data_IF_659197646553
#
_entry.id   IF_659197646553
#
_cell.length_a   1.000
_cell.length_b   1.000
_cell.length_c   1.000
_cell.angle_alpha   90.00
_cell.angle_beta   90.00
_cell.angle_gamma   90.00
#
_symmetry.space_group_name_H-M   'P 1'
#
loop_
_entity.id
_entity.type
_entity.pdbx_description
1 polymer ?
#
# COMPACT_ATOMS: atom_id res chain seq x y z
N UNK A 1 -16.35 -3.58 15.32
CA UNK A 1 -17.26 -3.73 16.04
C UNK A 1 -17.91 -4.65 17.14
N UNK A 2 -17.81 -4.83 17.95
CA UNK A 2 -18.44 -5.80 19.02
C UNK A 2 -19.75 -5.87 19.51
N UNK A 3 -20.84 -5.20 19.00
CA UNK A 3 -22.03 -5.37 19.63
C UNK A 3 -23.06 -5.50 18.46
N UNK A 4 -24.08 -5.81 18.56
CA UNK A 4 -25.16 -5.99 17.02
C UNK A 4 -25.97 -5.02 17.26
N UNK A 5 -26.77 -4.74 15.77
CA UNK A 5 -27.34 -3.27 15.72
C UNK A 5 -26.50 -1.68 15.92
N UNK A 6 -25.11 -1.86 15.66
CA UNK A 6 -23.95 -0.77 16.03
C UNK A 6 -23.86 0.01 14.50
N UNK A 7 -24.29 1.34 14.07
CA UNK A 7 -24.20 1.61 12.86
C UNK A 7 -22.42 2.02 12.55
N UNK A 8 -21.74 3.17 13.99
CA UNK A 8 -20.91 3.21 13.85
C UNK A 8 -20.11 3.18 15.10
N UNK A 9 -18.88 3.82 15.29
CA UNK A 9 -18.33 4.00 16.84
C UNK A 9 -17.85 5.33 16.99
N UNK A 10 -17.46 5.69 17.93
CA UNK A 10 -16.76 7.00 18.36
C UNK A 10 -15.27 6.37 18.16
N UNK A 11 -13.88 6.82 17.04
CA UNK A 11 -13.18 6.54 16.89
C UNK A 11 -12.21 7.90 17.28
N UNK A 12 -10.62 7.62 17.48
CA UNK A 12 -9.88 8.17 18.09
C UNK A 12 -8.71 8.31 17.04
N UNK A 13 -8.21 8.50 15.41
CA UNK A 13 -6.73 8.31 15.51
C UNK A 13 -6.12 9.00 16.27
N UNK A 14 -4.77 8.47 16.14
CA UNK A 14 -3.52 9.15 16.50
C UNK A 14 -3.37 10.53 15.88
N UNK A 15 -2.73 11.66 15.91
CA UNK A 15 -2.28 12.93 15.22
C UNK A 15 -1.57 12.22 14.11
N UNK A 16 -2.06 13.19 12.99
CA UNK A 16 -1.52 12.63 11.86
C UNK A 16 -2.67 12.61 10.72
N UNK A 17 -2.16 12.48 9.12
CA UNK A 17 -2.83 12.22 8.53
C UNK A 17 -3.49 10.22 7.98
N UNK A 18 -4.77 10.08 8.02
CA UNK A 18 -5.34 8.42 7.46
C UNK A 18 -6.45 8.99 6.22
N UNK A 19 -5.93 7.45 6.02
CA UNK A 19 -6.84 7.22 4.51
C UNK A 19 -7.58 6.53 5.27
N UNK A 20 -9.22 6.36 4.64
CA UNK A 20 -9.59 5.26 5.12
C UNK A 20 -9.66 4.35 3.97
N UNK A 21 -9.62 2.84 4.17
CA UNK A 21 -8.74 1.75 3.49
C UNK A 21 -9.92 1.66 2.00
N UNK A 22 -10.91 1.33 2.93
CA UNK A 22 -12.37 1.38 1.97
C UNK A 22 -12.91 2.69 0.74
N UNK A 23 -12.99 3.59 1.31
CA UNK A 23 -13.13 5.03 0.03
C UNK A 23 -12.03 5.57 -0.15
N UNK A 24 -10.94 5.84 0.29
CA UNK A 24 -9.74 6.61 0.08
C UNK A 24 -9.96 7.60 1.04
N UNK A 25 -10.63 8.04 1.83
CA UNK A 25 -11.17 9.44 2.38
C UNK A 25 -10.29 9.74 3.00
N UNK A 26 -9.14 11.16 2.49
CA UNK A 26 -8.69 11.30 3.96
C UNK A 26 -9.22 12.18 5.42
N UNK A 27 -8.05 11.63 6.33
CA UNK A 27 -9.01 11.86 7.92
C UNK A 27 -7.77 12.07 8.47
N UNK A 28 -7.87 13.87 8.99
CA UNK A 28 -7.14 14.00 9.90
C UNK A 28 -7.74 13.32 11.80
N UNK A 29 -6.21 13.51 12.39
CA UNK A 29 -6.28 12.47 13.63
C UNK A 29 -6.20 13.79 14.74
N UNK A 30 -6.13 13.17 16.10
CA UNK A 30 -6.07 13.60 17.06
C UNK A 30 -7.25 14.45 17.67
N UNK A 31 -8.23 13.95 16.90
CA UNK A 31 -9.39 14.25 17.56
C UNK A 31 -10.43 12.86 17.15
N UNK A 32 -11.41 12.81 18.42
CA UNK A 32 -12.39 12.19 18.47
C UNK A 32 -13.14 12.12 17.65
N UNK A 33 -14.01 10.79 16.57
CA UNK A 33 -15.16 11.58 15.26
C UNK A 33 -15.89 10.10 15.78
N UNK A 34 -17.03 10.11 14.99
CA UNK A 34 -17.83 9.57 14.44
C UNK A 34 -17.59 8.95 13.37
N UNK A 35 -17.45 7.76 13.34
CA UNK A 35 -17.33 6.73 12.07
C UNK A 35 -18.23 6.14 12.09
N UNK A 36 -18.66 6.11 10.70
CA UNK A 36 -19.85 4.91 10.14
C UNK A 36 -18.94 3.51 10.01
N UNK A 37 -20.22 2.45 10.40
CA UNK A 37 -19.67 1.18 10.01
C UNK A 37 -20.88 0.46 9.25
N UNK A 38 -20.85 0.59 8.09
CA UNK A 38 -22.10 -0.41 7.20
C UNK A 38 -21.17 -1.85 7.52
N UNK A 39 -22.55 -2.89 7.84
CA UNK A 39 -22.55 -4.30 7.63
C UNK A 39 -21.18 -4.56 6.47
N UNK A 40 -21.35 -4.51 5.15
CA UNK A 40 -20.15 -4.53 4.49
C UNK A 40 -18.96 -4.10 4.66
N UNK A 41 -18.37 -3.69 5.98
CA UNK A 41 -16.65 -2.82 5.92
C UNK A 41 -16.72 -2.86 7.66
N UNK A 42 -15.76 -2.65 8.22
CA UNK A 42 -15.02 -2.89 9.25
C UNK A 42 -14.60 -1.08 9.18
N UNK A 43 -13.69 -0.50 10.61
CA UNK A 43 -13.00 0.93 10.30
C UNK A 43 -11.88 0.02 10.30
N UNK A 44 -11.00 0.40 9.15
CA UNK A 44 -9.92 0.70 8.46
C UNK A 44 -9.05 1.60 8.48
N UNK A 45 -8.55 1.98 8.73
CA UNK A 45 -7.51 3.11 8.33
C UNK A 45 -6.03 3.54 8.33
N UNK A 46 -5.38 3.41 7.10
CA UNK A 46 -3.91 3.59 6.63
C UNK A 46 -3.38 4.88 6.75
N UNK A 47 -2.14 5.33 7.51
CA UNK A 47 -1.77 6.13 7.90
C UNK A 47 -1.70 6.71 6.71
N UNK A 48 -1.28 7.77 6.54
CA UNK A 48 -0.48 8.84 5.24
C UNK A 48 1.09 8.55 5.63
N UNK A 49 1.54 8.46 3.91
CA UNK A 49 2.96 8.10 3.86
C UNK A 49 3.48 6.86 3.96
N UNK A 50 2.19 5.71 4.26
CA UNK A 50 2.66 3.90 4.35
C UNK A 50 2.57 3.90 2.35
N UNK A 51 3.91 2.59 1.86
CA UNK A 51 3.81 2.03 0.96
C UNK A 51 3.66 0.45 2.00
N UNK A 52 1.94 -0.08 1.89
CA UNK A 52 1.55 -1.10 1.72
C UNK A 52 1.61 -1.90 1.07
N UNK A 53 2.10 -3.19 1.06
CA UNK A 53 2.50 -4.04 0.51
C UNK A 53 1.29 -5.73 0.92
N UNK A 54 0.19 -5.79 -0.20
CA UNK A 54 -1.04 -6.47 -0.18
C UNK A 54 -0.82 -7.53 -1.11
N UNK A 55 -0.92 -9.08 -0.42
CA UNK A 55 -0.91 -10.09 -1.38
C UNK A 55 -2.34 -9.72 -1.73
N UNK A 56 -2.66 -10.46 -3.17
CA UNK A 56 -4.00 -10.80 -3.43
C UNK A 56 -4.68 -12.25 -2.90
N UNK A 57 -6.09 -12.03 -2.99
CA UNK A 57 -6.88 -12.88 -2.49
C UNK A 57 -6.02 -14.39 -2.99
N UNK A 58 -5.95 -15.57 -2.10
CA UNK A 58 -5.17 -16.95 -2.97
C UNK A 58 -5.99 -17.94 -2.00
N UNK A 59 -6.99 -18.53 -2.06
CA UNK A 59 -7.11 -20.20 -1.65
C UNK A 59 -5.93 -20.98 -1.03
N UNK A 60 -5.02 -20.85 -0.78
CA UNK A 60 -4.03 -21.25 -0.26
C UNK A 60 -2.57 -20.95 -0.86
N UNK A 61 -1.87 -21.25 -0.33
CA UNK A 61 -0.22 -21.18 -0.54
C UNK A 61 0.06 -22.07 -1.50
N UNK A 62 -0.44 -22.65 -1.83
CA UNK A 62 -0.12 -23.60 -3.43
C UNK A 62 -0.76 -23.49 -4.57
N UNK A 63 -1.55 -22.22 -4.24
CA UNK A 63 -2.08 -21.58 -5.55
C UNK A 63 -1.16 -20.07 -5.69
N UNK A 64 -0.57 -20.01 -7.47
CA UNK A 64 0.34 -19.25 -8.05
C UNK A 64 -0.45 -17.65 -7.50
N UNK A 65 1.44 -16.96 -7.41
CA UNK A 65 1.17 -15.87 -6.72
C UNK A 65 1.46 -14.73 -8.47
N UNK A 66 0.39 -14.07 -9.00
CA UNK A 66 0.84 -13.31 -10.29
C UNK A 66 1.06 -12.05 -10.22
N UNK A 67 0.96 -11.37 -8.75
CA UNK A 67 1.61 -10.08 -8.60
C UNK A 67 1.37 -10.11 -7.25
N UNK A 68 1.79 -8.41 -6.95
CA UNK A 68 1.90 -8.43 -5.30
C UNK A 68 1.31 -7.03 -5.59
N UNK A 69 -0.03 -6.52 -4.47
CA UNK A 69 -0.40 -5.41 -4.77
C UNK A 69 0.23 -4.53 -4.03
N UNK A 70 0.98 -3.24 -4.17
CA UNK A 70 2.01 -2.07 -3.64
C UNK A 70 0.69 -1.00 -3.67
N UNK A 71 0.10 -0.55 -2.13
CA UNK A 71 -0.89 0.94 -2.32
C UNK A 71 0.62 1.87 -1.38
N UNK A 72 0.32 3.23 -2.01
CA UNK A 72 1.07 4.18 -2.19
C UNK A 72 0.53 5.15 -1.51
N UNK A 73 0.46 5.16 -0.06
CA UNK A 73 -0.84 6.14 0.90
C UNK A 73 -0.08 7.52 0.64
N UNK A 74 -0.18 8.66 -0.23
CA UNK A 74 0.75 9.69 -0.14
C UNK A 74 0.88 10.56 1.58
N UNK A 75 1.58 11.05 1.50
CA UNK A 75 1.87 12.24 3.09
C UNK A 75 2.72 13.55 2.05
N UNK A 76 2.61 14.76 2.63
CA UNK A 76 3.40 15.35 2.79
C UNK A 76 4.63 15.31 3.76
N UNK A 77 4.97 13.88 4.66
CA UNK A 77 5.84 13.95 5.27
C UNK A 77 6.60 12.18 4.62
N UNK A 78 7.77 11.91 4.79
CA UNK A 78 8.07 10.62 4.52
C UNK A 78 7.47 9.42 5.06
N UNK A 79 7.57 8.90 4.33
CA UNK A 79 7.41 7.09 4.69
C UNK A 79 7.62 6.11 4.31
N UNK A 80 8.23 4.69 5.11
CA UNK A 80 8.53 3.54 4.90
C UNK A 80 7.76 2.71 4.89
N UNK A 81 7.79 1.57 4.05
CA UNK A 81 7.24 0.46 4.71
C UNK A 81 8.42 -0.86 3.83
N UNK A 82 7.63 -2.13 4.24
CA UNK A 82 8.55 -3.39 3.96
C UNK A 82 8.01 -4.30 3.59
N UNK A 83 8.66 -5.44 2.92
CA UNK A 83 8.25 -6.94 2.32
C UNK A 83 9.15 -7.93 2.95
N UNK A 84 9.14 -8.51 3.61
CA UNK A 84 9.88 -9.77 3.73
C UNK A 84 9.70 -11.13 3.16
N UNK A 85 10.18 -11.93 2.63
CA UNK A 85 9.92 -13.13 1.83
C UNK A 85 10.90 -14.39 1.78
N UNK A 86 10.35 -15.20 1.91
CA UNK A 86 11.30 -16.35 1.98
C UNK A 86 10.28 -17.44 1.21
N UNK A 87 11.16 -18.86 1.35
CA UNK A 87 10.62 -20.14 1.28
C UNK A 87 9.75 -20.64 1.79
N UNK A 88 9.79 -20.36 3.01
CA UNK A 88 8.18 -20.88 3.97
C UNK A 88 8.91 -22.09 4.71
N UNK A 89 10.27 -22.20 4.35
CA UNK A 89 10.68 -23.97 5.42
C UNK A 89 11.11 -23.89 6.38
N UNK A 90 11.63 -22.42 7.31
CA UNK A 90 12.49 -21.52 8.14
C UNK A 90 14.05 -22.12 7.46
N UNK A 91 14.47 -22.07 7.01
CA UNK A 91 16.24 -22.35 6.57
C UNK A 91 16.63 -21.87 5.17
N UNK A 92 15.49 -21.77 4.27
CA UNK A 92 15.63 -21.34 3.06
C UNK A 92 16.15 -19.55 2.47
N UNK A 93 16.57 -19.36 1.46
CA UNK A 93 16.85 -17.68 1.08
C UNK A 93 15.99 -17.07 1.74
N UNK A 94 16.15 -15.99 1.89
CA UNK A 94 15.30 -15.27 1.87
C UNK A 94 15.63 -13.92 1.23
N UNK A 95 14.33 -12.55 1.35
CA UNK A 95 14.71 -10.84 0.48
C UNK A 95 13.79 -10.21 1.10
N UNK A 96 14.55 -9.22 1.96
CA UNK A 96 13.56 -8.19 2.27
C UNK A 96 13.49 -6.91 1.31
N UNK A 97 12.57 -6.26 0.97
CA UNK A 97 12.25 -5.07 0.11
C UNK A 97 11.70 -3.99 1.07
N UNK A 98 12.32 -3.04 0.59
CA UNK A 98 12.51 -1.81 1.56
C UNK A 98 11.73 -0.82 0.55
N UNK A 99 10.78 -0.54 0.85
CA UNK A 99 9.83 0.73 -0.11
C UNK A 99 9.50 2.16 0.97
N UNK A 100 10.25 3.29 -0.23
CA UNK A 100 10.38 4.66 0.89
C UNK A 100 9.53 5.80 0.20
N UNK A 101 8.58 6.00 0.49
CA UNK A 101 7.79 7.25 -0.01
C UNK A 101 8.69 8.80 0.27
N UNK A 102 8.97 9.42 -0.39
CA UNK A 102 9.69 10.87 -0.17
C UNK A 102 9.83 11.59 -1.60
N UNK A 103 9.64 12.96 -1.67
CA UNK A 103 9.80 13.87 -2.02
C UNK A 103 9.21 13.33 -3.99
N UNK A 104 8.04 12.72 -3.97
CA UNK A 104 6.98 12.67 -5.01
C UNK A 104 7.97 11.58 -6.08
N UNK A 105 8.57 9.95 -4.82
CA UNK A 105 8.97 9.52 -5.27
C UNK A 105 8.86 8.27 -4.34
N UNK A 106 8.51 7.13 -5.07
CA UNK A 106 8.35 5.69 -4.38
C UNK A 106 9.72 4.64 -4.02
N UNK A 107 10.70 4.86 -3.64
CA UNK A 107 12.01 3.93 -4.22
C UNK A 107 11.70 2.86 -3.22
N UNK A 108 12.24 2.06 -4.26
CA UNK A 108 12.60 0.33 -3.87
C UNK A 108 13.80 -0.30 -3.61
N UNK A 109 14.37 -0.64 -2.03
CA UNK A 109 15.62 -1.30 -2.55
C UNK A 109 15.74 -3.04 -1.62
N UNK A 110 16.60 -3.37 -2.39
CA UNK A 110 16.08 -5.07 -2.19
C UNK A 110 17.49 -5.49 -1.37
N UNK A 111 17.17 -6.29 -0.68
CA UNK A 111 18.68 -7.38 0.35
C UNK A 111 18.24 -8.37 0.49
N UNK A 112 18.77 -9.79 0.04
CA UNK A 112 18.57 -11.37 -0.31
C UNK A 112 18.78 -11.57 -1.78
N UNK A 113 18.63 -13.52 -1.47
CA UNK A 113 18.60 -13.69 -2.75
C UNK A 113 17.99 -14.76 -3.20
N UNK A 114 16.30 -14.33 -1.97
CA UNK A 114 15.32 -14.85 -2.78
C UNK A 114 14.52 -14.53 -3.94
N UNK A 115 13.73 -14.90 -5.12
CA UNK A 115 12.84 -14.60 -6.00
C UNK A 115 11.72 -14.79 -5.86
N UNK A 116 10.81 -13.96 -5.72
CA UNK A 116 9.67 -14.01 -5.91
C UNK A 116 9.22 -14.74 -7.15
N UNK A 117 8.10 -15.49 -7.22
CA UNK A 117 7.46 -16.25 -8.63
C UNK A 117 6.39 -15.13 -8.90
N UNK A 118 6.71 -14.16 -8.58
CA UNK A 118 5.74 -13.28 -9.43
C UNK A 118 6.75 -12.05 -10.09
N UNK A 119 6.36 -11.47 -11.30
CA UNK A 119 7.45 -10.64 -12.05
C UNK A 119 7.08 -9.28 -11.81
N UNK A 120 5.81 -8.60 -11.26
CA UNK A 120 5.17 -7.03 -11.16
C UNK A 120 4.22 -7.06 -9.95
N UNK A 121 4.32 -5.67 -9.68
CA UNK A 121 3.46 -4.92 -8.65
C UNK A 121 2.40 -5.06 -9.57
N UNK A 122 1.15 -4.94 -8.71
CA UNK A 122 -0.32 -4.21 -8.91
C UNK A 122 -0.14 -2.82 -8.27
N UNK A 123 0.40 -1.35 -9.19
CA UNK A 123 0.22 -0.20 -7.61
C UNK A 123 -0.72 0.39 -7.55
N UNK A 124 -0.95 0.85 -6.68
CA UNK A 124 -2.29 1.43 -6.23
C UNK A 124 -1.61 3.07 -5.90
N UNK A 125 -2.08 4.49 -6.21
CA UNK A 125 -1.60 5.73 -5.84
C UNK A 125 -2.42 6.26 -5.08
N UNK A 126 -2.50 6.57 -3.88
CA UNK A 126 -3.54 6.95 -3.13
C UNK A 126 -3.45 8.87 -2.62
N UNK A 127 -4.65 9.34 -2.66
CA UNK A 127 -4.39 10.83 -2.32
C UNK A 127 -4.02 12.16 -3.26
N UNK A 128 -3.53 11.48 -4.93
CA UNK A 128 -2.35 12.09 -5.69
C UNK A 128 -3.63 13.38 -6.12
N UNK A 129 -2.91 14.54 -6.63
CA UNK A 129 -3.20 15.76 -6.83
C UNK A 129 -2.94 16.22 -8.42
N UNK A 130 -2.35 15.12 -9.22
CA UNK A 130 -1.58 14.67 -9.82
C UNK A 130 -1.66 13.63 -10.31
N UNK A 131 -1.33 12.97 -11.74
CA UNK A 131 -2.00 12.13 -12.72
C UNK A 131 -0.85 11.75 -13.79
N UNK A 132 0.67 11.87 -13.03
CA UNK A 132 1.62 10.93 -14.16
C UNK A 132 2.65 10.19 -13.00
N UNK A 133 3.48 9.39 -13.70
CA UNK A 133 4.17 8.83 -13.14
C UNK A 133 5.45 8.26 -14.48
N UNK A 134 6.79 7.83 -14.18
CA UNK A 134 7.19 7.25 -15.11
C UNK A 134 8.25 5.80 -13.76
N UNK A 135 8.61 4.67 -14.34
CA UNK A 135 9.48 4.01 -13.57
C UNK A 135 11.06 3.87 -14.43
N UNK A 136 11.56 3.95 -13.35
CA UNK A 136 13.23 3.92 -13.66
C UNK A 136 13.81 4.86 -14.57
N UNK A 137 13.17 6.27 -15.02
CA UNK A 137 13.78 6.77 -15.42
C UNK A 137 13.25 6.94 -17.14
N UNK A 138 12.25 6.01 -17.02
CA UNK A 138 11.29 5.70 -18.58
C UNK A 138 10.34 6.74 -18.71
N UNK A 139 9.55 6.31 -19.99
CA UNK A 139 8.97 7.52 -20.16
C UNK A 139 7.36 7.66 -19.31
N UNK A 140 7.00 8.85 -19.27
CA UNK A 140 5.89 9.30 -18.64
C UNK A 140 4.71 8.88 -18.78
N UNK A 141 3.89 8.37 -17.84
CA UNK A 141 2.46 7.40 -18.16
C UNK A 141 1.60 8.56 -17.31
N UNK A 142 0.61 8.52 -18.08
CA UNK A 142 -0.88 8.99 -17.31
C UNK A 142 -1.07 7.94 -15.96
N UNK A 143 -1.64 8.59 -15.04
CA UNK A 143 -2.47 7.48 -14.01
C UNK A 143 -3.99 8.05 -13.72
N UNK A 144 -4.73 7.15 -13.10
CA UNK A 144 -5.82 7.40 -12.21
C UNK A 144 -5.96 7.42 -10.80
N UNK A 145 -5.91 8.41 -9.60
CA UNK A 145 -5.76 7.71 -8.47
C UNK A 145 -6.60 6.59 -7.98
N UNK A 146 -6.61 5.54 -7.32
CA UNK A 146 -6.85 4.70 -6.96
C UNK A 146 -7.24 3.59 -8.42
N UNK A 147 -6.42 3.77 -8.89
CA UNK A 147 -6.24 2.41 -9.95
C UNK A 147 -5.23 1.60 -10.05
N UNK A 148 -5.62 0.53 -10.64
CA UNK A 148 -3.80 -0.23 -10.23
C UNK A 148 -3.14 0.25 -12.25
N UNK A 149 -2.01 -0.17 -11.47
CA UNK A 149 -0.93 -0.14 -12.76
C UNK A 149 0.21 -1.13 -12.54
N UNK A 150 0.17 -1.90 -13.39
CA UNK A 150 1.19 -2.99 -13.51
C UNK A 150 2.28 -2.40 -13.53
N UNK A 151 3.53 -2.30 -12.11
CA UNK A 151 5.17 -1.90 -13.16
C UNK A 151 5.98 -3.37 -12.32
N UNK A 152 7.15 -3.29 -13.11
CA UNK A 152 8.19 -4.72 -12.55
C UNK A 152 8.33 -4.71 -11.39
N UNK A 153 8.41 -6.36 -10.76
CA UNK A 153 8.73 -5.58 -9.41
C UNK A 153 10.32 -5.94 -8.75
N UNK A 154 10.98 -5.36 -10.31
CA UNK A 154 12.03 -4.90 -9.43
C UNK A 154 12.38 -3.71 -9.87
N UNK A 155 11.60 -2.89 -9.95
CA UNK A 155 11.74 -1.16 -10.09
C UNK A 155 12.70 -0.76 -8.95
N UNK A 156 13.55 0.17 -9.13
CA UNK A 156 14.31 0.98 -8.13
C UNK A 156 13.58 2.58 -7.91
N UNK A 157 12.96 2.95 -9.19
CA UNK A 157 12.33 4.12 -8.49
C UNK A 157 10.90 4.82 -9.37
N UNK A 158 10.14 4.68 -8.70
CA UNK A 158 8.90 5.52 -9.83
C UNK A 158 8.98 7.09 -9.11
N UNK A 159 9.25 7.99 -10.07
CA UNK A 159 8.58 9.21 -10.22
C UNK A 159 7.27 9.76 -10.95
N UNK A 160 6.86 10.57 -9.55
CA UNK A 160 5.47 11.54 -9.70
C UNK A 160 5.62 12.71 -10.23
N UNK A 161 4.70 12.95 -10.80
CA UNK A 161 4.42 14.34 -11.62
C UNK A 161 3.18 14.38 -11.80
#
# INVERSE_FOLDING_TARGET
ISKPGVEGRWFYPPKGLWYNFWTNEKVLGAEERWIDVPLESTPLFVRAGTPLPLSPVRLSSSVDLPYMELHAYLADEEGEGGLYEDVGDGYGVSIKKTFKLRDQKLIQTRSGEFQPNYSGYHLIIHGAAWNKFSIDGGKEMPFECGKVFEIPECFELVQFW
#
